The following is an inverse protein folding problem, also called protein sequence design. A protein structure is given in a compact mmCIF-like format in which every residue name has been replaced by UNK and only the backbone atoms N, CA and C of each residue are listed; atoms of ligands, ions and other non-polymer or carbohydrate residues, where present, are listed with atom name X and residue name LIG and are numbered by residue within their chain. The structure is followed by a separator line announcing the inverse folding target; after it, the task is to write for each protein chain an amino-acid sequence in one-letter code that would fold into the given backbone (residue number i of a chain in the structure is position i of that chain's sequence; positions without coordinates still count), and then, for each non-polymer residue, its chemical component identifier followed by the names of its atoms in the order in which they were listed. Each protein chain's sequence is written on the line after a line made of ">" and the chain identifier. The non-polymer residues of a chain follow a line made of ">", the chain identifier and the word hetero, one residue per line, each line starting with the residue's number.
data_IF_257231301240
#
_entry.id   IF_257231301240
#
_cell.length_a   1.000
_cell.length_b   1.000
_cell.length_c   1.000
_cell.angle_alpha   90.00
_cell.angle_beta   90.00
_cell.angle_gamma   90.00
#
_symmetry.space_group_name_H-M   'P 1'
#
loop_
_entity.id
_entity.type
_entity.pdbx_description
1 polymer ?
#
# COMPACT_ATOMS: atom_id res chain seq x y z
N UNK A 1 -5.43 0.91 6.61
CA UNK A 1 -4.55 1.87 7.00
C UNK A 1 -3.50 1.28 5.86
N UNK A 2 -2.56 3.14 6.00
CA UNK A 2 -1.12 2.86 5.52
C UNK A 2 -0.26 3.36 5.87
N UNK A 3 1.13 2.80 6.44
CA UNK A 3 2.41 2.95 6.57
C UNK A 3 3.32 3.45 5.39
N UNK A 4 4.27 4.40 5.57
CA UNK A 4 5.01 4.84 4.80
C UNK A 4 6.39 5.20 5.92
N UNK A 5 7.33 3.92 6.08
CA UNK A 5 8.22 3.89 6.80
C UNK A 5 9.33 4.73 6.46
N UNK A 6 10.26 6.02 6.82
CA UNK A 6 11.11 6.46 6.59
C UNK A 6 12.80 6.10 5.83
N UNK A 7 12.60 4.60 6.32
CA UNK A 7 13.76 3.84 5.80
C UNK A 7 13.52 3.28 5.21
N UNK A 8 14.36 2.15 4.15
CA UNK A 8 13.77 0.89 4.38
C UNK A 8 13.76 -0.22 4.83
N UNK A 9 12.77 -0.92 5.15
CA UNK A 9 12.75 -1.95 6.09
C UNK A 9 12.78 -3.08 5.43
N UNK A 10 13.82 -4.25 5.79
CA UNK A 10 14.24 -5.95 5.72
C UNK A 10 12.75 -6.47 5.88
N UNK A 11 12.25 -6.87 5.32
CA UNK A 11 10.47 -7.71 5.40
C UNK A 11 10.31 -9.13 4.64
N UNK A 12 11.14 -9.26 4.13
CA UNK A 12 11.31 -10.55 3.50
C UNK A 12 10.78 -10.94 2.39
N UNK A 13 10.38 -9.65 1.71
CA UNK A 13 9.01 -9.73 0.77
C UNK A 13 10.12 -10.74 -0.47
N UNK A 14 8.79 -11.02 -0.98
CA UNK A 14 9.21 -12.51 -2.11
C UNK A 14 9.94 -11.76 -3.34
N UNK A 15 10.64 -10.49 -3.61
CA UNK A 15 11.51 -10.01 -4.66
C UNK A 15 13.15 -9.87 -4.06
N UNK A 16 12.91 -9.63 -2.63
CA UNK A 16 14.07 -9.78 -1.40
C UNK A 16 14.27 -8.65 -1.78
N UNK A 17 13.76 -7.24 -2.39
CA UNK A 17 13.85 -5.68 -2.14
C UNK A 17 13.08 -5.53 -0.80
N UNK A 18 13.90 -4.04 -0.16
CA UNK A 18 13.45 -3.81 0.88
C UNK A 18 11.93 -2.91 0.96
N UNK A 19 11.37 -3.24 1.92
CA UNK A 19 9.90 -2.46 1.52
C UNK A 19 9.78 -0.43 2.11
N UNK A 20 9.14 0.29 1.59
CA UNK A 20 8.80 1.03 2.53
C UNK A 20 7.35 1.68 2.41
N UNK A 21 6.56 0.96 1.97
CA UNK A 21 4.95 1.33 1.87
C UNK A 21 4.18 -0.10 2.45
N UNK A 22 3.44 0.02 3.52
CA UNK A 22 2.97 -0.73 4.16
C UNK A 22 1.32 -0.97 4.47
N UNK A 23 0.64 -1.98 3.89
CA UNK A 23 -1.04 -1.17 3.71
C UNK A 23 -1.64 -2.74 5.13
N UNK A 24 -2.44 -2.29 6.18
CA UNK A 24 -3.29 -3.14 6.69
C UNK A 24 -4.16 -3.02 6.89
N UNK A 25 -5.26 -4.37 6.54
CA UNK A 25 -6.46 -4.74 6.16
C UNK A 25 -7.07 -5.01 7.66
N UNK A 26 -8.27 -4.67 7.70
CA UNK A 26 -8.76 -5.49 8.91
C UNK A 26 -10.44 -6.21 8.13
N UNK A 27 -10.75 -7.59 8.30
CA UNK A 27 -11.86 -7.82 7.85
C UNK A 27 -12.39 -8.87 8.41
N UNK A 28 -13.64 -9.27 8.75
CA UNK A 28 -14.70 -9.86 9.71
C UNK A 28 -14.38 -11.60 8.69
N UNK A 29 -13.88 -12.31 9.67
CA UNK A 29 -13.86 -14.28 9.33
C UNK A 29 -14.48 -14.70 7.66
N UNK A 30 -16.06 -14.33 8.11
CA UNK A 30 -16.84 -14.33 7.27
C UNK A 30 -17.18 -13.57 5.97
N UNK A 31 -16.50 -12.73 5.83
CA UNK A 31 -16.22 -11.74 4.69
C UNK A 31 -15.08 -11.98 3.54
N UNK A 32 -14.88 -12.77 3.04
CA UNK A 32 -14.17 -12.96 1.86
C UNK A 32 -14.03 -12.14 0.48
N UNK A 33 -15.03 -12.10 0.19
CA UNK A 33 -15.47 -11.53 -1.27
C UNK A 33 -14.62 -10.23 -1.29
N UNK A 34 -15.52 -9.41 -0.65
CA UNK A 34 -14.93 -8.03 -0.41
C UNK A 34 -13.55 -7.31 -0.09
N UNK A 35 -12.49 -8.70 1.01
CA UNK A 35 -11.34 -8.49 1.27
C UNK A 35 -10.65 -8.69 -0.28
N UNK A 36 -11.06 -9.63 -0.74
CA UNK A 36 -10.13 -9.93 -1.82
C UNK A 36 -10.50 -8.95 -3.05
N UNK A 37 -11.54 -8.59 -3.24
CA UNK A 37 -11.63 -6.93 -4.13
C UNK A 37 -10.68 -6.08 -3.28
N UNK A 38 -10.65 -5.60 -2.47
CA UNK A 38 -9.70 -4.40 -2.00
C UNK A 38 -8.60 -4.75 -1.98
N UNK A 39 -7.85 -6.23 -1.73
CA UNK A 39 -6.30 -6.59 -1.98
C UNK A 39 -6.26 -6.14 -3.85
N UNK A 40 -7.49 -6.87 -4.66
CA UNK A 40 -6.80 -6.73 -5.97
C UNK A 40 -6.65 -4.67 -6.54
N UNK A 41 -7.71 -4.03 -5.70
CA UNK A 41 -7.10 -2.66 -6.24
C UNK A 41 -5.83 -1.79 -5.91
N UNK A 42 -5.85 -2.46 -4.68
CA UNK A 42 -4.58 -2.06 -3.86
C UNK A 42 -3.44 -2.79 -4.85
N UNK A 43 -3.69 -3.75 -5.26
CA UNK A 43 -2.33 -4.58 -6.00
C UNK A 43 -2.00 -3.85 -7.49
N UNK A 44 -3.41 -3.16 -8.15
CA UNK A 44 -3.89 -2.64 -9.02
C UNK A 44 -2.96 -1.19 -9.15
N UNK A 45 -2.85 -0.44 -8.15
CA UNK A 45 -2.20 0.65 -7.66
C UNK A 45 -1.06 1.11 -7.76
N UNK A 46 -0.45 -0.66 -6.41
CA UNK A 46 1.46 -0.42 -6.72
C UNK A 46 1.72 -0.90 -7.75
N UNK A 47 1.09 -1.36 -8.75
CA UNK A 47 2.38 -1.91 -10.02
C UNK A 47 2.31 -0.46 -10.77
N UNK A 48 1.65 0.57 -10.53
CA UNK A 48 2.17 1.98 -10.72
C UNK A 48 3.95 2.43 -10.52
N UNK A 49 4.66 2.47 -10.64
CA UNK A 49 5.70 3.18 -9.88
C UNK A 49 6.07 4.83 -9.62
N UNK A 50 4.91 5.37 -10.58
CA UNK A 50 4.97 7.06 -10.77
C UNK A 50 4.01 7.25 -9.53
N UNK A 51 2.81 6.42 -9.06
CA UNK A 51 2.34 6.37 -7.91
C UNK A 51 2.94 6.15 -6.41
N UNK A 52 3.83 5.20 -6.74
CA UNK A 52 4.32 4.44 -5.51
C UNK A 52 5.67 5.72 -5.45
N UNK A 53 6.00 6.48 -6.70
CA UNK A 53 6.87 7.05 -5.97
C UNK A 53 6.42 8.74 -5.55
N UNK A 54 5.00 8.99 -5.66
CA UNK A 54 4.01 10.00 -5.50
C UNK A 54 3.86 9.75 -3.75
N UNK A 55 3.29 8.76 -3.56
CA UNK A 55 3.00 7.94 -2.40
C UNK A 55 4.76 8.27 -1.17
N UNK A 56 5.75 7.77 -1.73
CA UNK A 56 6.98 7.83 -1.42
C UNK A 56 7.40 9.44 -1.08
N UNK A 57 6.77 10.37 -1.70
CA UNK A 57 7.20 11.95 -1.74
C UNK A 57 6.07 12.54 -0.96
N UNK A 58 4.87 12.29 -0.52
CA UNK A 58 3.79 12.68 0.33
C UNK A 58 4.40 12.81 1.59
N UNK A 59 4.15 14.16 2.42
CA UNK A 59 4.61 14.81 3.27
C UNK A 59 3.14 14.82 4.55
N UNK A 60 2.22 14.60 3.98
CA UNK A 60 0.68 14.67 4.84
C UNK A 60 -0.15 13.34 3.93
N UNK A 61 -1.10 13.08 5.30
CA UNK A 61 -1.45 12.28 5.09
C UNK A 61 -2.90 12.46 4.04
N UNK A 62 -3.22 13.58 3.65
CA UNK A 62 -4.50 13.84 2.12
C UNK A 62 -3.51 13.52 0.97
N UNK A 63 -1.82 14.14 1.19
CA UNK A 63 -1.38 13.83 -0.57
C UNK A 63 -1.01 12.06 -0.76
N UNK A 64 -0.85 11.18 0.09
CA UNK A 64 -1.06 10.01 0.21
C UNK A 64 -2.87 9.38 -0.06
N UNK A 65 -3.86 10.06 0.37
CA UNK A 65 -5.13 9.45 0.21
C UNK A 65 -5.46 10.19 -0.67
N UNK A 66 -5.04 11.47 -1.51
CA UNK A 66 -5.18 11.74 -3.35
C UNK A 66 -4.66 10.59 -3.69
N UNK A 67 -3.64 10.01 -3.98
CA UNK A 67 -2.89 9.07 -4.81
C UNK A 67 -3.49 8.01 -4.94
N UNK A 68 -4.61 7.46 -3.39
CA UNK A 68 -4.74 6.32 -3.28
C UNK A 68 -6.23 6.34 -4.04
N UNK A 69 -7.06 6.97 -3.81
CA UNK A 69 -8.69 7.40 -4.58
C UNK A 69 -8.06 8.12 -5.75
N UNK A 70 -8.01 8.60 -7.10
CA UNK A 70 -7.16 9.13 -8.14
C UNK A 70 -7.31 7.46 -8.67
#
# INVERSE_FOLDING_TARGET
>A
CIGISDTPVDFDSLDHEPCRIFIMTLSPIDKTGPHLQFLAEVSLLFKSSEKRAEILAAKTPEEVLRVLVE
#
